data_IF_573257891750
#
_entry.id   IF_573257891750
#
_cell.length_a   1.000
_cell.length_b   1.000
_cell.length_c   1.000
_cell.angle_alpha   90.00
_cell.angle_beta   90.00
_cell.angle_gamma   90.00
#
_symmetry.space_group_name_H-M   'P 1'
#
loop_
_entity.id
_entity.type
_entity.pdbx_description
1 polymer ?
#
# COMPACT_ATOMS: atom_id res chain seq x y z
N UNK A 1 9.48 8.35 -2.79
CA UNK A 1 9.37 7.82 -1.83
C UNK A 1 10.39 7.04 -1.08
N UNK A 2 10.51 6.20 0.06
CA UNK A 2 11.48 5.71 1.01
C UNK A 2 11.40 4.13 0.89
N UNK A 3 10.11 3.53 0.41
CA UNK A 3 9.92 2.43 0.34
C UNK A 3 9.40 2.09 1.77
N UNK A 4 8.82 3.01 2.90
CA UNK A 4 8.30 2.74 4.47
C UNK A 4 6.92 2.01 4.29
N UNK A 5 6.69 1.03 4.71
CA UNK A 5 5.56 0.25 4.62
C UNK A 5 4.60 1.27 5.01
N UNK A 6 3.14 0.67 4.85
CA UNK A 6 1.76 1.36 4.82
C UNK A 6 1.34 0.67 6.75
N UNK A 7 1.39 1.84 7.19
CA UNK A 7 0.65 1.50 8.16
C UNK A 7 -0.63 1.33 8.74
N UNK A 8 -1.42 0.70 9.39
CA UNK A 8 -2.91 0.67 9.75
C UNK A 8 -3.63 2.31 10.16
N UNK A 9 -2.70 3.19 11.06
CA UNK A 9 -3.51 4.79 10.93
C UNK A 9 -3.56 5.18 10.09
N UNK A 10 -2.47 4.87 8.76
CA UNK A 10 -2.73 5.81 7.20
C UNK A 10 -3.80 5.28 6.78
N UNK A 11 -4.08 4.52 6.43
CA UNK A 11 -5.25 3.75 6.29
C UNK A 11 -6.53 3.14 6.75
N UNK A 12 -6.62 4.31 7.99
CA UNK A 12 -8.03 4.77 8.97
C UNK A 12 -8.09 6.02 9.02
N UNK A 13 -7.34 7.02 8.06
CA UNK A 13 -7.71 8.22 8.30
C UNK A 13 -8.83 9.19 7.96
N UNK A 14 -9.07 10.26 8.05
CA UNK A 14 -10.15 10.97 7.20
C UNK A 14 -10.06 10.80 5.69
N UNK A 15 -8.73 10.87 5.25
CA UNK A 15 -8.53 11.01 3.63
C UNK A 15 -8.47 9.38 2.90
N UNK A 16 -8.22 8.65 3.86
CA UNK A 16 -7.80 7.06 3.47
C UNK A 16 -9.41 6.34 3.13
N UNK A 17 -9.19 5.53 1.79
CA UNK A 17 -10.19 4.84 1.63
C UNK A 17 -9.77 3.45 1.17
N UNK A 18 -10.53 2.57 1.83
CA UNK A 18 -10.52 1.09 1.42
C UNK A 18 -11.85 0.78 1.15
N UNK A 19 -11.97 0.65 -0.09
CA UNK A 19 -13.58 0.62 -0.46
C UNK A 19 -14.25 -0.72 -0.48
N UNK A 20 -12.82 -1.93 -1.24
CA UNK A 20 -13.08 -3.08 -1.01
C UNK A 20 -12.39 -3.64 -0.35
N UNK A 21 -13.11 -5.03 0.62
CA UNK A 21 -13.01 -5.53 1.44
C UNK A 21 -11.82 -7.36 0.99
N UNK A 22 -10.50 -6.87 1.19
CA UNK A 22 -8.93 -7.41 0.58
C UNK A 22 -8.87 -8.26 2.14
N UNK A 23 -8.59 -9.71 1.58
CA UNK A 23 -8.03 -10.51 2.64
C UNK A 23 -6.68 -10.26 2.75
N UNK A 24 -5.59 -10.96 4.17
CA UNK A 24 -4.34 -11.41 4.43
C UNK A 24 -3.81 -11.33 3.33
N UNK A 25 -2.38 -11.00 3.01
CA UNK A 25 -1.55 -12.18 2.36
C UNK A 25 -2.10 -11.46 0.40
N UNK A 26 -2.57 -10.75 0.24
CA UNK A 26 -3.12 -10.15 -1.13
C UNK A 26 -2.41 -9.41 -1.54
N UNK A 27 -1.94 -9.10 -2.79
CA UNK A 27 -1.16 -8.41 -3.63
C UNK A 27 -1.98 -6.68 -4.01
N UNK A 28 -1.50 -5.99 -3.35
CA UNK A 28 -2.72 -4.39 -3.84
C UNK A 28 -1.36 -3.23 -4.41
N UNK A 29 -2.24 -2.43 -4.98
CA UNK A 29 -1.65 -0.84 -5.52
C UNK A 29 -2.06 0.14 -4.68
N UNK A 30 -0.88 1.01 -4.16
CA UNK A 30 -1.02 1.96 -3.47
C UNK A 30 -1.21 3.56 -4.10
N UNK A 31 -2.90 4.09 -3.95
CA UNK A 31 -3.19 4.71 -4.42
C UNK A 31 -2.72 6.38 -3.32
N UNK A 32 -2.52 7.60 -3.95
CA UNK A 32 -3.25 8.58 -3.28
C UNK A 32 -3.72 9.43 -3.54
N UNK A 33 -4.75 10.58 -2.61
CA UNK A 33 -5.32 11.74 -3.02
C UNK A 33 -4.82 12.67 -3.87
N UNK A 34 -5.14 12.94 -5.50
CA UNK A 34 -4.99 13.79 -6.28
C UNK A 34 -3.68 13.42 -6.82
N UNK A 35 -3.72 11.99 -7.06
CA UNK A 35 -2.83 11.08 -7.49
C UNK A 35 -3.06 10.60 -8.73
N UNK A 36 -2.88 10.04 -10.38
CA UNK A 36 -3.59 9.24 -11.09
C UNK A 36 -3.09 8.50 -11.21
N UNK A 37 -1.53 8.07 -10.84
CA UNK A 37 -0.60 7.29 -10.70
C UNK A 37 -0.54 6.34 -9.39
N UNK A 38 -0.48 4.85 -9.81
CA UNK A 38 -0.21 4.31 -8.59
C UNK A 38 1.51 4.24 -7.97
N UNK A 39 1.40 4.33 -6.92
CA UNK A 39 2.59 5.25 -6.08
C UNK A 39 3.36 3.98 -5.41
N UNK A 40 2.68 2.44 -5.38
CA UNK A 40 3.37 1.48 -5.16
C UNK A 40 2.80 0.56 -5.24
N UNK A 41 3.49 -0.96 -4.75
CA UNK A 41 2.97 -2.53 -5.10
C UNK A 41 3.09 -2.81 -3.52
N UNK A 42 2.33 -3.57 -3.19
CA UNK A 42 2.55 -4.05 -1.73
C UNK A 42 1.59 -5.40 -1.49
N UNK A 43 1.92 -5.70 -0.02
CA UNK A 43 1.36 -6.92 0.22
C UNK A 43 0.66 -6.88 1.94
N UNK A 44 -0.92 -7.15 1.64
CA UNK A 44 -1.51 -7.19 3.29
C UNK A 44 -1.09 -7.78 4.20
N UNK A 45 -1.42 -7.09 4.96
CA UNK A 45 -0.04 -8.06 6.52
C UNK A 45 -1.46 -8.30 6.96
N UNK A 46 -2.81 -8.09 7.42
CA UNK A 46 -3.94 -8.40 7.54
C UNK A 46 -5.01 -7.96 6.90
N UNK A 47 -6.29 -8.86 7.08
CA UNK A 47 -7.58 -7.85 6.22
C UNK A 47 -7.69 -6.34 6.32
N UNK A 48 -8.81 -5.91 5.47
CA UNK A 48 -8.89 -4.73 5.25
C UNK A 48 -9.59 -4.21 6.40
N UNK A 49 -10.62 -5.32 6.97
CA UNK A 49 -11.68 -5.18 7.96
C UNK A 49 -11.10 -5.21 9.47
N UNK A 50 -9.83 -5.82 9.71
CA UNK A 50 -8.58 -5.84 10.56
C UNK A 50 -8.10 -4.57 10.90
N UNK A 51 -7.55 -4.14 9.44
CA UNK A 51 -7.12 -2.96 9.05
C UNK A 51 -7.99 -1.81 10.18
N UNK A 52 -8.79 -1.87 9.75
CA UNK A 52 -10.19 -0.65 10.48
C UNK A 52 -10.44 -0.99 11.71
N UNK A 53 -10.11 -2.00 12.20
CA UNK A 53 -10.87 -2.74 13.67
C UNK A 53 -9.58 -2.81 14.66
N UNK A 54 -8.16 -3.05 14.05
CA UNK A 54 -7.39 -2.88 14.81
C UNK A 54 -6.13 -1.93 15.20
N UNK A 55 -6.80 -1.22 13.51
CA UNK A 55 -5.75 0.24 13.52
C UNK A 55 -4.41 0.33 14.35
N UNK A 56 -3.57 -0.51 14.22
CA UNK A 56 -1.83 -0.67 14.68
C UNK A 56 -1.26 -1.72 13.78
N UNK A 57 -0.09 -0.78 13.83
CA UNK A 57 1.08 -1.84 13.15
C UNK A 57 0.64 -1.79 11.59
N UNK A 58 1.61 -2.43 10.45
CA UNK A 58 1.97 -2.63 9.67
C UNK A 58 0.24 -3.15 8.61
N UNK A 59 0.13 -2.45 8.40
CA UNK A 59 -0.99 -3.09 7.47
C UNK A 59 -0.92 -3.52 5.67
N UNK A 60 0.18 -2.70 5.17
CA UNK A 60 0.43 -3.00 4.21
C UNK A 60 1.74 -2.85 4.28
N UNK A 61 2.80 -4.27 3.34
CA UNK A 61 3.88 -4.12 3.42
C UNK A 61 4.56 -4.03 1.56
N UNK A 62 5.23 -2.95 2.26
CA UNK A 62 5.70 -2.02 0.69
C UNK A 62 6.62 -3.30 -0.58
N UNK A 63 6.67 -3.54 -1.49
CA UNK A 63 7.53 -4.30 -1.81
C UNK A 63 7.69 -3.76 -3.24
N UNK A 64 6.83 -2.51 -3.61
CA UNK A 64 7.73 -2.01 -4.79
C UNK A 64 7.25 -0.67 -4.61
N UNK A 65 8.12 0.39 -5.08
CA UNK A 65 7.04 1.88 -5.44
C UNK A 65 7.86 2.75 -6.33
N UNK A 66 7.32 4.12 -6.48
CA UNK A 66 7.71 5.03 -7.58
C UNK A 66 9.50 5.34 -7.26
N UNK A 67 10.31 5.27 -7.99
CA UNK A 67 11.72 5.33 -7.91
C UNK A 67 12.20 4.45 -7.03
N UNK A 68 11.94 3.05 -6.81
CA UNK A 68 12.83 2.63 -6.30
C UNK A 68 13.97 2.03 -7.22
N UNK A 69 14.98 1.25 -6.80
CA UNK A 69 16.12 0.59 -8.18
C UNK A 69 15.42 -0.49 -8.80
N UNK A 70 14.46 -0.79 -8.47
CA UNK A 70 13.29 -1.80 -10.03
C UNK A 70 12.46 -1.04 -11.20
N UNK A 71 12.57 0.12 -10.51
CA UNK A 71 11.63 1.24 -10.94
C UNK A 71 12.37 2.11 -11.90
N UNK A 72 13.77 1.74 -11.76
CA UNK A 72 14.95 2.77 -12.14
C UNK A 72 16.01 1.52 -13.32
N UNK A 73 15.16 0.49 -13.27
CA UNK A 73 15.92 -0.47 -14.10
C UNK A 73 15.27 -0.31 -15.77
N UNK A 74 16.69 -0.10 -16.63
CA UNK A 74 16.24 -0.43 -17.94
C UNK A 74 16.42 -1.51 -18.38
N UNK A 75 15.44 -2.17 -19.17
CA UNK A 75 15.07 -3.72 -19.03
C UNK A 75 15.07 -3.71 -21.05
N UNK A 76 15.91 -3.98 -21.17
CA UNK A 76 15.92 -4.46 -22.52
C UNK A 76 15.30 -5.16 -22.96
N UNK A 77 13.84 -5.37 -23.27
CA UNK A 77 12.93 -5.93 -23.94
C UNK A 77 12.97 -6.43 -25.46
#
# INVERSE_FOLDING_TARGET
>A
MAGANIMCPGLTSKGARMEVTVPADAVVAIAAEGKNEILAVGITKMSTDDIRRINRGIGVETVHYLNDCLWKTVVDL
#
